data_IF_076625684695
#
_entry.id   IF_076625684695
#
_cell.length_a   1.000
_cell.length_b   1.000
_cell.length_c   1.000
_cell.angle_alpha   90.00
_cell.angle_beta   90.00
_cell.angle_gamma   90.00
#
_symmetry.space_group_name_H-M   'P 1'
#
loop_
_entity.id
_entity.type
_entity.pdbx_description
1 polymer ?
#
# COMPACT_ATOMS: atom_id res chain seq x y z
N UNK A 1 -52.77 -0.68 38.96
CA UNK A 1 -52.47 -0.24 37.41
C UNK A 1 -51.34 0.08 36.91
N UNK A 2 -50.58 -1.22 35.77
CA UNK A 2 -49.05 -0.84 35.57
C UNK A 2 -48.95 -0.36 34.26
N UNK A 3 -48.50 0.36 33.88
CA UNK A 3 -48.28 0.94 32.66
C UNK A 3 -47.18 0.39 32.12
N UNK A 4 -46.72 -0.57 31.01
CA UNK A 4 -45.80 -0.96 30.30
C UNK A 4 -45.01 -0.11 28.97
N UNK A 5 -43.99 0.05 29.34
CA UNK A 5 -43.41 1.07 28.56
C UNK A 5 -42.54 0.26 27.62
N UNK A 6 -42.92 -0.34 26.40
CA UNK A 6 -42.54 -0.75 25.39
C UNK A 6 -41.05 0.15 25.08
N UNK A 7 -40.04 -0.63 25.03
CA UNK A 7 -38.58 -0.33 24.42
C UNK A 7 -38.72 -0.27 22.62
N UNK A 8 -38.95 0.00 21.47
CA UNK A 8 -38.63 0.15 20.48
C UNK A 8 -37.20 0.51 20.43
N UNK A 9 -36.55 -1.08 19.90
CA UNK A 9 -35.38 -1.26 19.55
C UNK A 9 -35.75 -1.21 18.45
N UNK A 10 -34.99 -0.04 17.37
CA UNK A 10 -34.56 0.28 16.44
C UNK A 10 -33.39 -0.23 15.82
N UNK A 11 -33.46 -1.57 15.06
CA UNK A 11 -32.45 -2.43 14.81
C UNK A 11 -32.01 -1.59 12.98
N UNK A 12 -30.78 -0.90 13.05
CA UNK A 12 -30.42 -0.46 12.02
C UNK A 12 -29.29 -1.18 11.16
N UNK A 13 -29.82 -2.06 10.23
CA UNK A 13 -29.46 -3.20 9.04
C UNK A 13 -28.19 -2.12 8.23
N UNK A 14 -27.09 -1.55 8.76
CA UNK A 14 -26.08 -1.05 7.55
C UNK A 14 -26.04 -2.25 6.61
N UNK A 15 -26.40 -2.15 5.16
CA UNK A 15 -25.90 -3.31 4.14
C UNK A 15 -24.94 -2.83 4.02
N UNK A 16 -24.05 -3.61 4.45
CA UNK A 16 -22.26 -3.79 3.60
C UNK A 16 -22.61 -4.08 2.35
N UNK A 17 -22.90 -2.90 0.99
CA UNK A 17 -22.64 -3.59 0.06
C UNK A 17 -21.22 -4.11 -0.69
N UNK A 18 -20.83 -5.06 -0.37
CA UNK A 18 -19.36 -5.43 -0.95
C UNK A 18 -18.94 -5.46 -2.12
N UNK A 19 -18.49 -4.42 -2.11
CA UNK A 19 -17.39 -4.07 -3.97
C UNK A 19 -17.01 -5.59 -3.92
N UNK A 20 -17.32 -6.52 -4.56
CA UNK A 20 -16.68 -7.80 -4.99
C UNK A 20 -15.64 -7.00 -5.84
N UNK A 21 -14.01 -7.18 -5.07
CA UNK A 21 -12.73 -6.76 -6.18
C UNK A 21 -12.71 -7.55 -6.92
N UNK A 22 -12.88 -6.98 -8.53
CA UNK A 22 -12.62 -7.88 -9.55
C UNK A 22 -11.03 -7.67 -9.14
N UNK A 23 -10.47 -9.51 -9.33
CA UNK A 23 -8.63 -9.65 -9.36
C UNK A 23 -8.63 -8.91 -10.28
N UNK A 24 -7.63 -8.26 -10.06
CA UNK A 24 -6.48 -7.65 -10.97
C UNK A 24 -6.00 -8.47 -11.88
N UNK A 25 -6.14 -7.95 -13.34
CA UNK A 25 -5.18 -9.03 -14.14
C UNK A 25 -3.62 -8.68 -14.52
N UNK A 26 -2.84 -9.47 -14.31
CA UNK A 26 -1.37 -9.27 -14.25
C UNK A 26 -0.86 -9.99 -15.60
N UNK A 27 -1.94 -10.57 -16.53
CA UNK A 27 -1.57 -11.19 -17.72
C UNK A 27 -0.79 -12.56 -17.07
N UNK A 28 -0.17 -13.01 -18.04
CA UNK A 28 0.74 -13.92 -18.17
C UNK A 28 1.21 -14.02 -16.86
N UNK A 29 2.12 -13.11 -15.57
CA UNK A 29 2.74 -13.12 -14.54
C UNK A 29 1.89 -13.71 -13.68
N UNK A 30 2.73 -14.88 -13.10
CA UNK A 30 2.32 -15.61 -11.71
C UNK A 30 2.89 -15.57 -10.59
N UNK A 31 3.80 -14.41 -10.13
CA UNK A 31 4.20 -13.84 -9.11
C UNK A 31 5.37 -14.18 -8.45
N UNK A 32 6.48 -14.47 -9.53
CA UNK A 32 7.64 -15.24 -9.25
C UNK A 32 9.02 -14.58 -10.02
N UNK A 33 9.70 -13.98 -9.35
CA UNK A 33 10.55 -12.76 -9.97
C UNK A 33 10.72 -11.90 -10.75
N UNK A 34 11.59 -11.72 -11.37
CA UNK A 34 11.25 -10.14 -12.14
C UNK A 34 11.41 -8.44 -11.53
N UNK A 35 11.35 -8.91 -10.13
CA UNK A 35 11.84 -7.37 -9.32
C UNK A 35 12.81 -7.02 -9.06
N UNK A 36 13.95 -7.77 -9.25
CA UNK A 36 15.35 -8.04 -9.48
C UNK A 36 15.89 -7.84 -10.96
N UNK A 37 15.05 -7.53 -11.99
CA UNK A 37 15.24 -7.24 -13.43
C UNK A 37 15.99 -5.66 -13.49
N UNK A 38 16.38 -5.65 -14.64
CA UNK A 38 17.32 -4.01 -15.23
C UNK A 38 16.22 -3.24 -15.31
N UNK A 39 15.36 -3.83 -16.04
CA UNK A 39 13.46 -3.29 -16.37
C UNK A 39 12.73 -4.56 -16.17
N UNK A 40 11.77 -4.24 -14.62
CA UNK A 40 10.84 -4.04 -14.45
C UNK A 40 9.67 -3.91 -15.03
N UNK A 41 9.36 -5.10 -15.59
CA UNK A 41 7.74 -5.02 -16.39
C UNK A 41 6.65 -4.80 -15.32
N UNK A 42 5.69 -4.01 -16.12
CA UNK A 42 5.12 -3.34 -15.21
C UNK A 42 3.92 -4.36 -14.59
N UNK A 43 3.44 -5.32 -15.50
CA UNK A 43 2.58 -5.76 -14.40
C UNK A 43 3.54 -7.22 -13.41
N UNK A 44 4.79 -7.10 -13.18
CA UNK A 44 5.23 -7.66 -12.08
C UNK A 44 5.23 -7.00 -11.38
N UNK A 45 6.29 -5.53 -11.07
CA UNK A 45 5.81 -4.45 -9.96
C UNK A 45 3.95 -4.61 -9.64
N UNK A 46 3.05 -4.38 -10.47
CA UNK A 46 1.76 -4.24 -9.92
C UNK A 46 1.18 -5.55 -9.17
N UNK A 47 1.95 -6.99 -9.81
CA UNK A 47 1.23 -8.16 -8.83
C UNK A 47 2.25 -8.15 -7.62
N UNK A 48 3.42 -7.53 -6.94
CA UNK A 48 4.43 -7.16 -6.31
C UNK A 48 4.10 -6.21 -5.49
N UNK A 49 2.81 -5.21 -5.73
CA UNK A 49 2.60 -3.87 -5.14
C UNK A 49 1.23 -4.73 -4.44
N UNK A 50 0.26 -4.89 -5.37
CA UNK A 50 -0.43 -5.90 -4.51
C UNK A 50 -0.80 -7.21 -3.84
N UNK A 51 0.26 -7.82 -4.22
CA UNK A 51 0.29 -9.44 -3.59
C UNK A 51 1.62 -8.96 -2.59
N UNK A 52 2.25 -8.21 -3.01
CA UNK A 52 3.70 -8.18 -1.37
C UNK A 52 4.51 -8.63 -2.59
N UNK A 53 6.04 -7.71 -2.16
CA UNK A 53 7.44 -7.85 -2.28
C UNK A 53 7.98 -8.86 -1.31
N UNK A 54 8.01 -10.03 -1.47
CA UNK A 54 8.51 -11.51 -0.79
C UNK A 54 9.84 -12.67 -1.22
N UNK A 55 10.32 -13.22 -0.53
CA UNK A 55 11.36 -14.12 -0.95
C UNK A 55 12.54 -13.27 -1.79
N UNK A 56 12.77 -14.00 -3.14
CA UNK A 56 13.52 -13.19 -4.21
C UNK A 56 13.03 -11.29 -4.34
N UNK A 57 12.14 -11.41 -4.43
CA UNK A 57 10.96 -10.37 -5.25
C UNK A 57 11.30 -9.34 -3.78
N UNK A 58 11.78 -9.89 -2.94
CA UNK A 58 11.86 -8.35 -1.54
C UNK A 58 13.11 -7.78 -1.81
N UNK A 59 13.95 -8.25 -3.03
CA UNK A 59 15.55 -7.31 -3.37
C UNK A 59 16.51 -7.72 -2.27
N UNK A 60 16.18 -8.42 -0.74
CA UNK A 60 17.35 -8.15 0.36
C UNK A 60 16.69 -7.81 1.66
N UNK A 61 15.34 -7.21 0.68
CA UNK A 61 14.90 -5.98 2.22
C UNK A 61 13.78 -7.08 2.69
N UNK A 62 13.24 -5.76 3.68
CA UNK A 62 12.44 -6.68 5.16
C UNK A 62 10.84 -6.35 3.98
N UNK A 63 9.94 -7.21 3.81
CA UNK A 63 8.99 -7.06 2.67
C UNK A 63 8.06 -6.11 3.28
N UNK A 64 7.95 -6.05 4.83
CA UNK A 64 7.15 -4.60 5.13
C UNK A 64 7.55 -3.57 4.98
N UNK A 65 9.13 -3.44 5.27
CA UNK A 65 9.26 -2.36 4.40
C UNK A 65 9.37 -1.92 2.99
N UNK A 66 9.35 -3.01 2.15
CA UNK A 66 9.45 -2.41 0.63
C UNK A 66 7.47 -2.08 0.34
N UNK A 67 6.31 -2.95 1.06
CA UNK A 67 5.32 -2.33 1.64
C UNK A 67 5.24 -0.96 1.65
N UNK A 68 5.90 -1.09 2.88
CA UNK A 68 5.95 0.82 3.36
C UNK A 68 6.35 1.83 2.37
N UNK A 69 7.43 1.72 1.52
CA UNK A 69 7.96 2.46 0.35
C UNK A 69 7.28 2.45 -0.54
N UNK A 70 6.63 1.09 -1.04
CA UNK A 70 5.76 1.15 -2.33
C UNK A 70 4.52 2.19 -2.01
N UNK A 71 3.84 2.20 -0.78
CA UNK A 71 2.57 3.02 -0.64
C UNK A 71 3.52 4.52 -0.71
N UNK A 72 4.00 4.69 -0.29
CA UNK A 72 4.65 6.31 -0.26
C UNK A 72 5.09 6.66 -1.59
N UNK A 73 5.89 5.95 -2.31
CA UNK A 73 6.15 5.98 -3.57
C UNK A 73 5.12 6.04 -4.90
N UNK A 74 4.05 5.24 -4.30
CA UNK A 74 2.68 5.08 -4.89
C UNK A 74 1.93 6.73 -4.71
N UNK A 75 2.03 6.63 -3.39
CA UNK A 75 1.02 8.00 -3.00
C UNK A 75 1.82 9.67 -3.47
N UNK A 76 3.02 9.50 -4.16
CA UNK A 76 3.70 10.23 -5.15
C UNK A 76 3.12 10.49 -6.13
N UNK A 77 3.20 9.20 -6.27
CA UNK A 77 2.87 9.08 -8.06
C UNK A 77 1.59 9.38 -8.77
N UNK A 78 0.50 9.12 -7.30
CA UNK A 78 -1.30 9.17 -7.59
C UNK A 78 -1.58 10.63 -6.91
N UNK A 79 0.31 11.46 -6.31
CA UNK A 79 -0.87 12.83 -5.57
C UNK A 79 -1.44 12.70 -4.86
N UNK A 80 -1.28 11.32 -4.09
CA UNK A 80 -1.68 11.59 -2.31
C UNK A 80 -0.37 12.32 -1.83
N UNK A 81 -1.26 13.57 -1.06
CA UNK A 81 -0.38 14.45 -0.18
C UNK A 81 -0.10 13.34 1.15
N UNK A 82 1.59 14.01 1.97
CA UNK A 82 1.92 13.66 2.62
C UNK A 82 3.07 14.46 3.38
N UNK A 83 3.12 14.14 4.51
CA UNK A 83 4.02 14.89 4.95
C UNK A 83 5.82 14.02 4.97
N UNK A 84 6.30 13.81 3.58
CA UNK A 84 7.51 13.08 3.59
C UNK A 84 8.53 12.76 4.16
N UNK A 85 9.18 13.83 4.79
CA UNK A 85 10.49 14.88 5.83
C UNK A 85 9.68 13.77 6.99
N UNK A 86 8.74 13.72 7.86
CA UNK A 86 8.10 12.91 8.80
C UNK A 86 8.01 11.61 8.51
N UNK A 87 7.19 11.10 7.29
CA UNK A 87 7.32 10.00 7.27
C UNK A 87 8.42 8.86 6.72
N UNK A 88 9.63 9.75 5.92
CA UNK A 88 11.25 9.20 6.41
C UNK A 88 11.77 8.93 7.89
N UNK A 89 11.48 10.38 8.80
CA UNK A 89 11.90 9.93 9.99
C UNK A 89 11.40 8.77 10.80
N UNK A 90 9.84 8.54 10.33
CA UNK A 90 8.88 7.20 11.13
C UNK A 90 9.71 6.11 10.46
N UNK A 91 10.19 5.86 9.03
CA UNK A 91 11.23 5.05 8.55
C UNK A 91 12.20 4.78 9.25
N UNK A 92 13.25 5.22 9.36
CA UNK A 92 14.59 5.60 9.87
C UNK A 92 14.40 5.35 11.81
N UNK A 93 13.04 5.35 12.39
CA UNK A 93 13.00 5.25 13.58
C UNK A 93 12.62 3.85 13.78
N UNK A 94 11.47 2.98 12.51
CA UNK A 94 11.63 1.60 12.83
C UNK A 94 12.41 0.45 12.37
N UNK A 95 12.65 0.88 11.16
CA UNK A 95 13.57 0.14 9.99
C UNK A 95 15.22 0.24 9.92
N UNK A 96 15.49 1.17 10.95
CA UNK A 96 16.97 1.41 11.10
C UNK A 96 18.16 1.76 10.00
N UNK A 97 17.42 2.25 8.42
CA UNK A 97 18.28 2.39 7.71
C UNK A 97 17.96 4.09 7.61
N UNK A 98 19.45 4.61 6.75
CA UNK A 98 19.67 6.12 6.73
C UNK A 98 18.05 6.61 5.89
N UNK A 99 18.61 8.41 5.71
CA UNK A 99 17.19 8.67 4.80
C UNK A 99 17.61 8.85 3.36
N UNK A 100 18.70 8.49 3.13
CA UNK A 100 19.18 8.22 1.92
C UNK A 100 18.40 6.84 0.92
N UNK A 101 18.48 5.75 1.78
CA UNK A 101 18.41 4.57 1.71
C UNK A 101 16.48 4.50 0.94
N UNK A 102 15.83 5.10 2.38
CA UNK A 102 14.65 5.06 2.58
C UNK A 102 14.09 6.09 1.30
N UNK A 103 14.47 7.14 1.22
CA UNK A 103 14.12 7.89 -0.11
C UNK A 103 14.85 7.54 -1.42
N UNK A 104 15.62 7.14 -1.69
CA UNK A 104 16.31 7.00 -3.18
C UNK A 104 15.97 5.65 -3.55
N UNK A 105 16.23 4.84 -2.40
CA UNK A 105 16.21 3.45 -3.05
C UNK A 105 15.25 2.36 -1.87
N UNK A 106 14.54 3.30 -1.53
CA UNK A 106 12.93 2.91 -1.34
C UNK A 106 12.15 3.45 -1.98
N UNK A 107 11.37 4.95 -1.51
CA UNK A 107 9.84 5.53 -2.03
C UNK A 107 10.66 5.76 -3.33
N UNK A 108 11.29 6.46 -3.81
CA UNK A 108 11.49 6.79 -5.33
C UNK A 108 11.71 5.95 -6.03
N UNK A 109 12.73 4.94 -5.83
CA UNK A 109 12.29 4.02 -6.50
C UNK A 109 10.95 3.29 -7.44
N UNK A 110 9.90 2.99 -5.95
CA UNK A 110 8.78 2.87 -5.81
C UNK A 110 7.98 3.85 -6.72
N UNK A 111 8.10 5.11 -6.94
CA UNK A 111 7.37 5.99 -7.31
C UNK A 111 7.74 5.79 -8.68
N UNK A 112 9.09 5.50 -9.12
CA UNK A 112 9.42 5.24 -10.62
C UNK A 112 8.58 4.17 -11.30
N UNK A 113 8.55 2.90 -10.46
CA UNK A 113 7.86 1.81 -11.29
C UNK A 113 6.67 1.82 -11.28
N UNK A 114 5.88 2.42 -10.38
CA UNK A 114 4.25 3.12 -10.31
C UNK A 114 3.81 3.88 -11.46
N UNK A 115 4.90 4.80 -11.56
CA UNK A 115 4.60 5.84 -12.63
C UNK A 115 4.97 5.32 -14.02
N UNK A 116 5.52 4.13 -14.20
CA UNK A 116 5.79 3.95 -15.83
C UNK A 116 4.16 2.78 -16.28
N UNK A 117 3.11 2.92 -15.06
CA UNK A 117 2.02 2.51 -16.23
C UNK A 117 1.22 3.92 -15.55
N UNK A 118 0.75 4.11 -16.94
CA UNK A 118 -0.45 5.57 -16.61
C UNK A 118 -1.71 4.75 -16.25
N UNK A 119 -2.01 3.88 -15.96
CA UNK A 119 -3.43 3.11 -15.07
C UNK A 119 -3.32 2.64 -13.87
N UNK A 120 -1.94 3.46 -13.17
CA UNK A 120 -1.17 2.36 -11.92
C UNK A 120 -2.60 3.04 -10.83
N UNK A 121 -2.83 4.50 -11.07
CA UNK A 121 -3.67 5.06 -9.63
C UNK A 121 -5.11 5.13 -10.13
N UNK A 122 -5.41 3.52 -10.19
CA UNK A 122 -6.59 2.84 -10.36
C UNK A 122 -7.54 3.83 -9.01
N UNK A 123 -8.85 3.57 -8.75
CA UNK A 123 -9.37 4.27 -7.79
C UNK A 123 -9.03 3.61 -6.25
N UNK A 124 -9.17 1.99 -6.31
CA UNK A 124 -8.65 1.17 -5.12
C UNK A 124 -7.51 1.31 -4.62
N UNK A 125 -6.39 1.49 -5.52
CA UNK A 125 -5.23 1.81 -5.02
C UNK A 125 -5.37 3.35 -4.22
N UNK A 126 -5.79 4.15 -5.25
CA UNK A 126 -6.06 5.54 -4.55
C UNK A 126 -6.75 5.43 -3.25
N UNK A 127 -7.65 4.93 -3.20
CA UNK A 127 -8.60 4.66 -1.71
C UNK A 127 -7.68 3.79 -0.61
N UNK A 128 -6.74 2.85 -0.96
CA UNK A 128 -5.73 2.18 -0.14
C UNK A 128 -4.93 2.83 0.46
N UNK A 129 -4.21 3.96 -0.30
CA UNK A 129 -3.32 4.82 -0.26
C UNK A 129 -3.62 6.31 0.78
N UNK A 130 -5.22 7.02 0.89
CA UNK A 130 -5.69 7.47 1.33
C UNK A 130 -5.92 7.16 2.99
N UNK A 131 -6.51 5.75 3.00
CA UNK A 131 -6.43 4.86 4.15
C UNK A 131 -5.02 4.35 4.79
N UNK A 132 -4.09 4.21 4.15
CA UNK A 132 -2.67 3.66 4.76
C UNK A 132 -2.23 4.91 5.08
N UNK A 133 -1.75 6.14 4.27
CA UNK A 133 -0.39 6.97 4.62
C UNK A 133 -0.42 7.49 5.73
N UNK A 134 -2.24 8.14 6.08
CA UNK A 134 -2.11 8.84 7.88
C UNK A 134 -1.55 7.87 8.92
N UNK A 135 -1.45 6.53 8.81
CA UNK A 135 -0.80 5.51 9.69
C UNK A 135 0.77 5.40 9.59
N UNK A 136 1.19 5.83 8.22
CA UNK A 136 2.56 5.63 8.23
C UNK A 136 3.50 6.98 8.55
N UNK A 137 2.38 8.08 8.43
CA UNK A 137 3.28 9.43 9.09
C UNK A 137 3.36 9.34 11.14
N UNK A 138 2.56 8.56 11.14
CA UNK A 138 2.34 8.56 13.05
C UNK A 138 3.45 7.03 13.02
N UNK A 139 3.96 6.53 11.94
CA UNK A 139 5.25 5.36 12.29
C UNK A 139 4.69 4.39 12.51
N UNK A 140 2.93 3.63 12.33
CA UNK A 140 2.20 2.97 12.10
C UNK A 140 2.52 1.82 10.78
N UNK A 141 3.42 1.45 10.55
CA UNK A 141 4.14 -0.21 9.56
C UNK A 141 3.08 -0.83 10.00
N UNK A 142 2.56 -1.36 9.05
CA UNK A 142 1.52 -3.26 9.57
C UNK A 142 2.46 -4.12 8.94
N UNK A 143 2.93 -4.98 9.78
CA UNK A 143 3.61 -6.29 9.57
C UNK A 143 2.44 -7.07 8.69
N UNK A 144 2.29 -7.12 7.26
CA UNK A 144 1.60 -7.75 6.52
C UNK A 144 2.28 -8.92 5.78
N UNK A 145 3.65 -8.98 5.70
CA UNK A 145 3.74 -10.18 4.91
C UNK A 145 5.36 -10.59 5.84
#
# INVERSE_FOLDING_TARGET
>A
MKKSTARIAILLLTAVAGHAAMAADYGSYRGKGGMGAYKIESNVYEYHYDKGFTGPDAMGWDPNLQFAWSRLGAAKTCGIPYDRPNAVAQLIKKYQQDALMHEMNGIDFHAAQSKANPKFCALERVEELKAVIPAFEKGDFPARF
#
